data_IF_738500249456
#
_entry.id   IF_738500249456
#
_cell.length_a   1.000
_cell.length_b   1.000
_cell.length_c   1.000
_cell.angle_alpha   90.00
_cell.angle_beta   90.00
_cell.angle_gamma   90.00
#
_symmetry.space_group_name_H-M   'P 1'
#
loop_
_entity.id
_entity.type
_entity.pdbx_description
1 polymer ?
#
# COMPACT_ATOMS: atom_id res chain seq x y z
N UNK A 1 -57.05 21.41 -28.34
CA UNK A 1 -56.35 21.33 -27.41
C UNK A 1 -54.92 20.58 -27.37
N UNK A 2 -54.07 20.41 -27.61
CA UNK A 2 -53.05 19.39 -27.48
C UNK A 2 -52.14 19.69 -25.68
N UNK A 3 -52.65 18.42 -25.32
CA UNK A 3 -52.00 18.36 -23.80
C UNK A 3 -50.66 17.80 -24.08
N UNK A 4 -49.28 18.35 -24.13
CA UNK A 4 -47.96 17.99 -23.58
C UNK A 4 -47.68 17.16 -23.27
N UNK A 5 -47.69 15.94 -22.68
CA UNK A 5 -47.15 15.33 -21.92
C UNK A 5 -45.26 15.88 -21.63
N UNK A 6 -45.21 16.13 -20.46
CA UNK A 6 -43.61 16.30 -19.95
C UNK A 6 -43.01 14.97 -19.61
N UNK A 7 -42.36 14.40 -20.31
CA UNK A 7 -41.77 13.41 -19.47
C UNK A 7 -40.51 13.29 -19.14
N UNK A 8 -40.54 13.37 -17.44
CA UNK A 8 -39.75 13.79 -16.94
C UNK A 8 -38.66 12.67 -16.51
N UNK A 9 -37.20 12.62 -17.36
CA UNK A 9 -36.39 11.68 -17.00
C UNK A 9 -35.98 11.56 -15.72
N UNK A 10 -36.07 11.02 -14.86
CA UNK A 10 -35.45 11.06 -13.53
C UNK A 10 -34.04 9.61 -13.94
N UNK A 11 -32.80 10.35 -14.41
CA UNK A 11 -31.39 9.71 -14.17
C UNK A 11 -31.23 9.43 -12.84
N UNK A 12 -31.21 7.99 -12.57
CA UNK A 12 -30.73 7.46 -11.41
C UNK A 12 -29.22 7.28 -11.67
N UNK A 13 -28.42 8.13 -10.86
CA UNK A 13 -26.89 7.91 -11.21
C UNK A 13 -27.10 6.79 -9.99
N UNK A 14 -26.37 5.25 -10.90
CA UNK A 14 -26.09 4.75 -9.84
C UNK A 14 -24.40 5.01 -9.87
N UNK A 15 -24.62 5.16 -8.35
CA UNK A 15 -23.18 5.03 -7.45
C UNK A 15 -22.56 3.90 -7.28
N UNK A 16 -21.83 2.95 -7.89
CA UNK A 16 -20.78 2.00 -7.83
C UNK A 16 -20.21 2.39 -6.69
N UNK A 17 -20.18 1.59 -5.57
CA UNK A 17 -19.40 1.74 -4.06
C UNK A 17 -18.38 1.08 -4.98
N UNK A 18 -17.04 1.89 -4.89
CA UNK A 18 -15.83 1.20 -5.16
C UNK A 18 -15.43 -0.15 -4.55
N UNK A 19 -15.18 -1.18 -5.42
CA UNK A 19 -14.75 -2.55 -4.92
C UNK A 19 -13.78 -2.05 -3.51
N UNK A 20 -13.41 -1.94 -2.68
CA UNK A 20 -12.71 -2.38 -1.88
C UNK A 20 -12.40 -3.52 -2.29
N UNK A 21 -10.97 -4.11 -2.62
CA UNK A 21 -10.63 -5.25 -2.76
C UNK A 21 -10.52 -5.88 -1.42
N UNK A 22 -11.31 -6.86 -1.06
CA UNK A 22 -11.26 -7.84 -0.10
C UNK A 22 -10.03 -8.66 -0.01
N UNK A 23 -8.80 -8.74 1.16
CA UNK A 23 -7.61 -9.71 1.11
C UNK A 23 -7.84 -11.23 0.71
N UNK A 24 -7.26 -11.58 -0.28
CA UNK A 24 -7.30 -13.19 -0.62
C UNK A 24 -6.33 -13.81 -0.40
N UNK A 25 -6.42 -14.97 -0.27
CA UNK A 25 -5.50 -16.45 0.43
C UNK A 25 -3.68 -16.23 -0.66
N UNK A 26 -4.41 -15.55 -2.16
CA UNK A 26 -3.45 -15.35 -3.35
C UNK A 26 -2.51 -14.18 -3.14
N UNK A 27 -3.05 -13.09 -2.06
CA UNK A 27 -2.26 -11.63 -1.69
C UNK A 27 -1.17 -12.15 -0.99
N UNK A 28 -1.15 -13.33 -0.05
CA UNK A 28 0.06 -13.75 0.73
C UNK A 28 1.55 -14.34 -0.17
N UNK A 29 0.95 -14.41 -1.40
CA UNK A 29 2.11 -15.29 -2.37
C UNK A 29 3.02 -13.49 -2.57
N UNK A 30 3.13 -12.63 -2.41
CA UNK A 30 3.36 -10.71 -1.95
C UNK A 30 4.22 -10.87 -3.73
N UNK A 31 3.81 -11.59 -4.73
CA UNK A 31 4.71 -11.61 -6.04
C UNK A 31 4.21 -9.91 -6.74
N UNK A 32 3.59 -9.62 -6.17
CA UNK A 32 3.18 -7.76 -6.79
C UNK A 32 3.24 -6.88 -5.47
N UNK A 33 2.95 -5.37 -5.54
CA UNK A 33 2.66 -4.00 -4.33
C UNK A 33 0.88 -4.53 -4.46
N UNK A 34 0.41 -4.42 -5.78
CA UNK A 34 -0.70 -4.67 -5.31
C UNK A 34 -1.77 -5.98 -4.16
N UNK A 35 -0.87 -6.80 -4.37
CA UNK A 35 -1.00 -7.97 -3.33
C UNK A 35 -0.67 -7.63 -2.21
N UNK A 36 0.65 -6.73 -1.74
CA UNK A 36 0.47 -6.37 -0.55
C UNK A 36 -0.09 -5.27 -0.32
N UNK A 37 -0.38 -4.54 -0.98
CA UNK A 37 -1.63 -3.20 -0.46
C UNK A 37 -3.08 -3.96 0.25
N UNK A 38 -3.23 -4.65 -0.64
CA UNK A 38 -4.70 -5.91 -0.51
C UNK A 38 -4.58 -6.33 1.30
N UNK A 39 -3.45 -7.09 1.68
CA UNK A 39 -3.07 -7.14 2.66
C UNK A 39 -3.33 -6.01 3.90
N UNK A 40 -1.86 -4.90 3.45
CA UNK A 40 -2.16 -3.67 4.21
C UNK A 40 -3.27 -3.28 4.57
N UNK A 41 -4.31 -3.39 3.85
CA UNK A 41 -5.58 -2.46 3.91
C UNK A 41 -6.63 -3.23 3.79
N UNK A 42 -6.51 -4.51 4.62
CA UNK A 42 -7.84 -5.34 5.03
C UNK A 42 -8.60 -4.60 6.39
N UNK A 43 -9.75 -5.04 6.09
CA UNK A 43 -10.94 -4.04 7.00
C UNK A 43 -11.18 -5.28 8.12
N UNK A 44 -11.73 -4.71 9.38
CA UNK A 44 -11.85 -6.02 10.54
C UNK A 44 -12.87 -6.82 10.48
N UNK A 45 -13.78 -6.61 9.33
CA UNK A 45 -15.16 -7.26 8.93
C UNK A 45 -14.27 -8.48 7.51
N UNK A 46 -13.29 -8.23 7.12
CA UNK A 46 -12.67 -9.62 6.51
C UNK A 46 -11.97 -10.59 7.31
N UNK A 47 -12.67 -11.63 6.84
CA UNK A 47 -12.05 -12.55 7.51
C UNK A 47 -10.65 -13.19 7.40
N UNK A 48 -9.64 -12.33 7.13
CA UNK A 48 -8.32 -12.54 6.84
C UNK A 48 -7.92 -11.12 7.20
N UNK A 49 -8.24 -10.37 8.22
CA UNK A 49 -7.88 -9.03 8.53
C UNK A 49 -6.91 -9.69 9.50
N UNK A 50 -6.55 -10.39 10.84
CA UNK A 50 -5.34 -10.72 11.59
C UNK A 50 -4.08 -10.82 10.57
N UNK A 51 -4.70 -12.01 9.88
CA UNK A 51 -3.15 -12.73 8.97
C UNK A 51 -3.00 -11.98 8.36
N UNK A 52 -3.92 -11.09 7.35
CA UNK A 52 -3.45 -9.96 6.18
C UNK A 52 -2.67 -8.43 7.05
N UNK A 53 -3.01 -7.88 8.05
CA UNK A 53 -2.22 -6.70 8.89
C UNK A 53 -0.91 -7.80 9.47
N UNK A 54 -0.92 -8.32 10.13
CA UNK A 54 0.00 -8.95 10.81
C UNK A 54 1.35 -9.49 9.61
N UNK A 55 0.96 -10.00 8.27
CA UNK A 55 1.29 -10.77 7.36
C UNK A 55 2.32 -9.16 6.66
N UNK A 56 1.06 -8.15 5.87
CA UNK A 56 1.51 -6.85 5.85
C UNK A 56 2.71 -6.08 6.72
N UNK A 57 2.75 -6.24 8.14
CA UNK A 57 3.70 -5.68 9.02
C UNK A 57 4.91 -6.62 8.98
N UNK A 58 4.99 -7.75 8.83
CA UNK A 58 5.74 -8.41 8.85
C UNK A 58 7.02 -8.77 7.70
N UNK A 59 6.14 -8.39 6.66
CA UNK A 59 7.02 -8.47 5.32
C UNK A 59 7.49 -6.64 5.59
N UNK A 60 7.00 -6.34 5.44
CA UNK A 60 7.58 -4.66 5.63
C UNK A 60 9.06 -4.49 6.17
N UNK A 61 8.56 -4.90 7.56
CA UNK A 61 9.88 -4.92 8.80
C UNK A 61 10.60 -5.94 8.78
N UNK A 62 10.70 -6.85 7.51
CA UNK A 62 11.73 -8.08 7.50
C UNK A 62 12.24 -7.43 6.23
N UNK A 63 12.15 -6.72 5.04
CA UNK A 63 12.68 -6.08 3.99
C UNK A 63 13.49 -5.39 4.69
N UNK A 64 13.01 -4.24 5.46
CA UNK A 64 13.95 -3.19 5.87
C UNK A 64 14.88 -3.68 6.80
N UNK A 65 14.51 -4.50 7.67
CA UNK A 65 15.70 -5.28 8.52
C UNK A 65 16.94 -6.06 7.56
N UNK A 66 16.18 -6.83 6.65
CA UNK A 66 17.14 -7.21 5.89
C UNK A 66 18.10 -6.38 5.08
N UNK A 67 17.44 -5.19 4.43
CA UNK A 67 18.32 -4.14 4.14
C UNK A 67 19.72 -3.37 4.99
N UNK A 68 19.14 -3.21 6.44
CA UNK A 68 19.83 -3.19 7.63
C UNK A 68 21.04 -3.90 7.82
N UNK A 69 20.80 -5.02 7.79
CA UNK A 69 21.84 -5.90 7.85
C UNK A 69 22.51 -5.98 6.71
N UNK A 70 22.20 -6.11 5.07
CA UNK A 70 23.29 -6.00 4.16
C UNK A 70 23.92 -5.02 3.48
N UNK A 71 23.39 -3.58 4.63
CA UNK A 71 24.35 -2.91 4.27
C UNK A 71 25.23 -1.88 6.01
N UNK A 72 25.03 -3.20 6.83
CA UNK A 72 26.01 -2.52 7.94
C UNK A 72 27.47 -3.48 7.42
N UNK A 73 28.03 -3.71 6.60
CA UNK A 73 28.96 -4.27 6.10
C UNK A 73 29.96 -3.18 5.61
N UNK A 74 31.55 -3.05 5.21
CA UNK A 74 32.31 -2.13 5.00
C UNK A 74 31.88 -1.92 3.31
N UNK A 75 31.37 -2.96 2.29
CA UNK A 75 30.92 -2.19 1.45
C UNK A 75 29.02 -2.07 1.01
N UNK A 76 28.89 -1.62 2.58
CA UNK A 76 27.26 -1.61 2.33
C UNK A 76 26.75 -0.25 2.30
N UNK A 77 26.05 -0.43 1.09
CA UNK A 77 25.17 0.80 0.24
C UNK A 77 24.05 1.52 1.41
N UNK A 78 24.06 2.83 2.04
CA UNK A 78 23.04 3.30 2.72
C UNK A 78 22.34 4.02 1.72
N UNK A 79 21.02 3.69 1.76
CA UNK A 79 20.00 4.24 1.08
C UNK A 79 18.51 5.05 1.42
N UNK A 80 18.49 4.75 2.49
CA UNK A 80 17.58 5.43 3.54
C UNK A 80 18.26 5.33 4.65
N UNK A 81 18.05 7.43 5.30
CA UNK A 81 18.00 7.86 6.21
C UNK A 81 17.01 8.17 7.22
N UNK A 82 16.55 7.51 7.66
CA UNK A 82 15.30 7.73 9.04
C UNK A 82 15.88 8.89 9.53
N UNK A 83 14.91 10.12 9.92
CA UNK A 83 14.75 10.87 11.11
C UNK A 83 15.16 10.24 12.06
N UNK A 84 15.64 11.25 13.21
CA UNK A 84 15.60 11.01 15.02
C UNK A 84 14.60 12.45 15.28
N UNK A 85 13.74 11.80 15.70
CA UNK A 85 13.46 10.23 16.19
C UNK A 85 12.83 9.88 14.93
N UNK A 86 12.59 8.68 14.72
CA UNK A 86 12.40 7.94 13.92
C UNK A 86 10.31 7.60 14.01
N UNK A 87 9.77 7.85 12.81
CA UNK A 87 8.25 7.78 12.55
C UNK A 87 8.23 6.27 13.49
N UNK A 88 6.49 6.46 14.16
CA UNK A 88 6.34 5.17 14.26
C UNK A 88 5.97 3.79 13.61
N UNK A 89 6.16 2.46 13.46
CA UNK A 89 5.68 1.62 12.70
C UNK A 89 4.81 1.56 12.40
N UNK A 90 3.62 2.06 12.90
CA UNK A 90 2.35 2.09 12.42
C UNK A 90 2.10 3.45 11.27
N UNK A 91 2.72 4.62 11.74
CA UNK A 91 3.34 5.68 10.89
C UNK A 91 3.74 5.52 9.48
N UNK A 92 4.87 5.06 9.49
CA UNK A 92 5.65 4.38 8.41
C UNK A 92 4.53 3.72 7.48
N UNK A 93 3.92 2.27 8.17
CA UNK A 93 3.15 1.84 7.09
C UNK A 93 1.99 1.98 6.27
N UNK A 94 1.67 3.03 7.23
CA UNK A 94 -0.06 4.46 6.58
C UNK A 94 0.37 5.33 5.38
N UNK A 95 1.87 5.64 6.11
CA UNK A 95 2.69 6.60 4.75
C UNK A 95 3.09 5.91 3.48
N UNK A 96 3.31 4.52 3.70
CA UNK A 96 3.62 3.45 2.70
C UNK A 96 2.41 3.10 1.85
N UNK A 97 1.27 3.07 2.56
CA UNK A 97 -0.21 2.43 1.84
C UNK A 97 -0.50 3.56 1.02
N UNK A 98 -0.63 4.69 1.47
CA UNK A 98 -0.93 6.22 1.23
C UNK A 98 0.34 6.36 -0.29
N UNK A 99 1.21 6.19 -0.04
CA UNK A 99 2.30 6.76 -1.11
C UNK A 99 1.93 5.22 -2.57
N UNK A 100 1.75 4.31 -2.27
CA UNK A 100 1.86 3.65 -2.94
C UNK A 100 0.70 3.31 -4.01
N UNK A 101 -1.08 3.32 -3.24
CA UNK A 101 -2.26 4.05 -3.99
C UNK A 101 -2.31 5.81 -4.45
N UNK A 102 -1.31 6.37 -4.58
CA UNK A 102 -0.79 7.73 -5.43
C UNK A 102 -0.08 7.27 -6.51
N UNK A 103 0.56 5.95 -6.40
CA UNK A 103 1.95 5.33 -7.91
C UNK A 103 1.12 4.27 -8.60
N UNK A 104 0.05 4.51 -8.61
CA UNK A 104 -0.53 3.04 -9.41
C UNK A 104 0.06 2.59 -10.77
N UNK A 105 1.25 3.13 -11.07
CA UNK A 105 2.56 2.59 -11.93
C UNK A 105 2.96 1.42 -11.51
N UNK A 106 3.35 1.99 -9.83
CA UNK A 106 4.34 0.73 -9.02
C UNK A 106 3.17 -0.63 -8.58
N UNK A 107 1.97 -0.58 -8.69
CA UNK A 107 1.17 -1.75 -8.07
C UNK A 107 1.81 -2.93 -8.59
N UNK A 108 1.86 -2.96 -10.25
CA UNK A 108 2.54 -4.32 -10.72
C UNK A 108 3.70 -4.80 -10.44
N UNK A 109 4.79 -4.14 -9.77
CA UNK A 109 5.98 -4.30 -9.78
C UNK A 109 5.80 -5.06 -7.84
N UNK A 110 7.54 -5.77 -7.84
CA UNK A 110 7.45 -6.21 -6.76
C UNK A 110 7.39 -5.33 -5.72
N UNK A 111 7.00 -5.71 -4.92
CA UNK A 111 6.17 -5.53 -3.21
C UNK A 111 7.83 -4.61 -3.05
N UNK A 112 9.18 -5.31 -2.53
CA UNK A 112 10.07 -4.68 -2.03
C UNK A 112 11.02 -3.46 -2.64
N UNK A 113 10.68 -3.70 -3.97
CA UNK A 113 11.00 -2.80 -4.62
C UNK A 113 10.33 -1.32 -4.58
N UNK A 114 8.86 -1.75 -5.02
CA UNK A 114 8.30 -0.31 -3.78
C UNK A 114 8.33 0.48 -2.80
N UNK A 115 8.32 -0.54 -2.08
CA UNK A 115 9.17 -0.06 -0.67
C UNK A 115 9.93 0.25 -0.62
N UNK A 116 11.13 0.28 -1.30
CA UNK A 116 12.36 0.69 -1.15
C UNK A 116 12.09 2.35 -1.99
N UNK A 117 11.27 2.36 -3.23
CA UNK A 117 11.36 3.62 -3.85
C UNK A 117 10.62 4.34 -3.06
N UNK A 118 9.39 4.24 -2.03
CA UNK A 118 9.04 5.39 -0.94
C UNK A 118 9.99 5.46 0.08
N UNK A 119 10.60 4.59 0.55
CA UNK A 119 11.53 4.96 1.25
C UNK A 119 12.94 5.45 0.96
N UNK A 120 13.51 5.53 0.12
CA UNK A 120 14.25 6.51 -0.73
C UNK A 120 13.85 7.70 -1.09
N UNK A 121 12.64 7.79 -1.29
CA UNK A 121 11.99 8.90 -1.16
C UNK A 121 11.50 9.60 -0.54
N UNK A 122 11.17 9.32 0.78
CA UNK A 122 10.53 9.73 1.64
C UNK A 122 11.92 10.39 2.57
N UNK A 123 12.89 9.64 2.83
CA UNK A 123 14.16 9.58 3.55
C UNK A 123 15.30 9.14 3.04
N UNK A 124 15.71 10.58 2.36
CA UNK A 124 16.79 10.12 1.33
C UNK A 124 17.82 10.19 2.31
N UNK A 125 19.32 9.27 1.93
CA UNK A 125 20.51 10.12 2.30
C UNK A 125 20.98 10.98 1.98
N UNK A 126 21.56 12.08 2.42
CA UNK A 126 22.26 13.25 2.08
C UNK A 126 23.71 12.65 1.49
N UNK A 127 24.00 13.10 0.00
CA UNK A 127 25.14 13.44 -0.43
C UNK A 127 26.30 13.56 0.51
#
# INVERSE_FOLDING_TARGET
MRRKTMVLLLAVGILLPGLASAASEKDFEVQTTENLINLCTATPDDPLYDQAINFCHGFLVGAYRYYEAAGSGPAGIKLVCLPDPPPSRNDAFAMFVEWAKAHPQYLKEKAVETEFRFLMEKWPCKP
#
